data_IF_753364804087
#
_entry.id   IF_753364804087
#
_cell.length_a   1.000
_cell.length_b   1.000
_cell.length_c   1.000
_cell.angle_alpha   90.00
_cell.angle_beta   90.00
_cell.angle_gamma   90.00
#
_symmetry.space_group_name_H-M   'P 1'
#
loop_
_entity.id
_entity.type
_entity.pdbx_description
1 polymer ?
#
# COMPACT_ATOMS: atom_id res chain seq x y z
N UNK A 1 -27.52 73.85 -7.35
CA UNK A 1 -26.40 73.14 -6.58
C UNK A 1 -26.65 71.96 -6.27
N UNK A 2 -25.96 70.66 -5.98
CA UNK A 2 -24.66 70.69 -6.84
C UNK A 2 -24.11 69.58 -7.35
N UNK A 3 -22.82 69.81 -8.20
CA UNK A 3 -22.68 68.79 -9.12
C UNK A 3 -21.68 67.79 -8.73
N UNK A 4 -21.75 66.69 -9.17
CA UNK A 4 -20.67 65.85 -9.01
C UNK A 4 -20.49 65.02 -10.30
N UNK A 5 -20.06 65.05 -11.42
CA UNK A 5 -20.19 64.07 -12.35
C UNK A 5 -18.89 63.33 -12.14
N UNK A 6 -18.33 62.43 -11.37
CA UNK A 6 -17.81 61.80 -10.93
C UNK A 6 -17.37 60.37 -11.79
N UNK A 7 -16.75 60.57 -12.77
CA UNK A 7 -15.72 59.81 -13.51
C UNK A 7 -14.66 59.13 -12.96
N UNK A 8 -15.07 57.98 -11.70
CA UNK A 8 -14.39 56.78 -11.16
C UNK A 8 -14.61 55.76 -11.76
N UNK A 9 -13.53 55.00 -11.54
CA UNK A 9 -13.45 53.47 -11.94
C UNK A 9 -14.12 52.46 -10.98
N UNK A 10 -15.40 52.37 -11.80
CA UNK A 10 -16.75 51.66 -10.86
C UNK A 10 -16.68 50.02 -11.04
N UNK A 11 -15.25 49.89 -11.34
CA UNK A 11 -14.57 48.16 -11.75
C UNK A 11 -14.71 47.43 -10.35
N UNK A 12 -14.80 47.68 -9.19
CA UNK A 12 -14.46 46.76 -7.54
C UNK A 12 -16.00 45.86 -7.46
N UNK A 13 -15.96 44.76 -7.89
CA UNK A 13 -16.87 43.53 -7.72
C UNK A 13 -16.22 43.15 -6.53
N UNK A 14 -16.84 42.94 -5.46
CA UNK A 14 -16.41 42.14 -4.22
C UNK A 14 -15.94 40.51 -4.93
N UNK A 15 -15.04 40.14 -3.99
CA UNK A 15 -14.83 38.62 -4.44
C UNK A 15 -15.95 37.44 -4.44
N UNK A 16 -17.09 37.98 -3.52
CA UNK A 16 -18.34 37.09 -3.63
C UNK A 16 -18.97 36.92 -5.05
N UNK A 17 -18.88 38.45 -5.87
CA UNK A 17 -19.09 38.79 -6.82
C UNK A 17 -18.71 38.57 -8.16
N UNK A 18 -17.19 37.89 -8.06
CA UNK A 18 -16.34 37.90 -9.13
C UNK A 18 -16.41 36.39 -9.51
N UNK A 19 -16.44 36.37 -11.13
CA UNK A 19 -16.43 34.94 -11.45
C UNK A 19 -14.82 34.62 -11.44
N UNK A 20 -14.71 33.24 -10.64
CA UNK A 20 -13.70 32.79 -10.98
C UNK A 20 -12.71 32.69 -11.60
N UNK A 21 -11.84 33.09 -12.04
CA UNK A 21 -11.13 32.86 -13.22
C UNK A 21 -10.44 31.80 -13.82
N UNK A 22 -10.57 30.77 -12.58
CA UNK A 22 -10.30 28.94 -13.18
C UNK A 22 -11.26 28.33 -13.28
N UNK A 23 -12.46 28.92 -14.04
CA UNK A 23 -13.55 28.17 -14.50
C UNK A 23 -13.48 27.34 -15.61
N UNK A 24 -13.41 26.24 -16.00
CA UNK A 24 -13.28 25.52 -17.50
C UNK A 24 -14.19 26.32 -18.36
N UNK A 25 -13.92 26.65 -19.10
CA UNK A 25 -15.18 26.63 -20.74
C UNK A 25 -16.34 25.51 -20.38
N UNK A 26 -17.79 25.56 -20.00
CA UNK A 26 -18.78 24.96 -19.73
C UNK A 26 -19.25 24.11 -18.93
N UNK A 27 -18.28 24.69 -17.72
CA UNK A 27 -18.72 24.42 -16.27
C UNK A 27 -19.28 25.42 -15.76
N UNK A 28 -20.33 25.16 -14.83
CA UNK A 28 -20.73 26.48 -13.83
C UNK A 28 -20.38 26.04 -12.20
N UNK A 29 -20.91 26.95 -11.57
CA UNK A 29 -20.22 26.67 -9.87
C UNK A 29 -21.56 25.67 -9.49
N UNK A 30 -22.97 25.43 -9.37
CA UNK A 30 -23.57 24.22 -9.14
C UNK A 30 -23.05 23.09 -9.60
N UNK A 31 -22.39 22.79 -10.60
CA UNK A 31 -21.73 21.28 -10.95
C UNK A 31 -20.43 21.07 -10.12
N UNK A 32 -19.56 22.23 -10.04
CA UNK A 32 -18.67 22.20 -9.08
C UNK A 32 -18.68 21.64 -7.77
N UNK A 33 -19.88 22.67 -7.02
CA UNK A 33 -20.21 21.63 -5.71
C UNK A 33 -20.90 21.11 -5.91
N UNK A 34 -21.29 19.98 -6.34
CA UNK A 34 -22.01 18.90 -5.93
C UNK A 34 -20.67 17.18 -6.54
N UNK A 35 -19.58 17.71 -7.59
CA UNK A 35 -18.11 17.19 -7.82
C UNK A 35 -17.93 16.59 -6.68
N UNK A 36 -17.66 17.15 -5.67
CA UNK A 36 -17.43 16.83 -4.53
C UNK A 36 -18.04 15.89 -3.25
N UNK A 37 -19.16 15.85 -3.60
CA UNK A 37 -20.50 15.63 -2.75
C UNK A 37 -20.22 13.90 -3.19
N UNK A 38 -20.21 13.48 -4.13
CA UNK A 38 -20.21 12.19 -4.52
C UNK A 38 -18.75 11.44 -4.09
N UNK A 39 -17.33 11.98 -4.00
CA UNK A 39 -16.54 11.61 -3.41
C UNK A 39 -16.51 11.00 -2.06
N UNK A 40 -17.34 12.14 -1.35
CA UNK A 40 -17.04 12.04 0.25
C UNK A 40 -18.02 10.97 0.55
N UNK A 41 -18.74 10.41 -0.26
CA UNK A 41 -19.48 8.90 0.61
C UNK A 41 -18.83 7.48 -0.07
N UNK A 42 -17.85 7.62 -0.57
CA UNK A 42 -17.25 6.15 -1.05
C UNK A 42 -16.02 6.41 -0.13
N UNK A 43 -15.36 7.32 0.43
CA UNK A 43 -14.54 7.37 1.29
C UNK A 43 -14.99 7.03 2.83
N UNK A 44 -16.12 7.63 3.47
CA UNK A 44 -16.75 7.29 4.26
C UNK A 44 -17.44 5.90 4.05
N UNK A 45 -17.18 4.72 4.64
CA UNK A 45 -17.78 3.92 4.76
C UNK A 45 -19.45 3.82 6.00
N UNK A 46 -20.61 3.72 5.46
CA UNK A 46 -21.75 3.90 5.90
C UNK A 46 -20.95 3.27 7.75
N UNK A 47 -22.24 3.81 9.21
CA UNK A 47 -21.81 3.39 10.03
C UNK A 47 -21.59 1.81 10.32
N UNK A 48 -22.90 0.60 9.68
CA UNK A 48 -22.51 -0.69 9.47
C UNK A 48 -21.57 -1.07 9.35
N UNK A 49 -20.71 -0.45 8.25
CA UNK A 49 -19.50 -1.04 7.94
C UNK A 49 -18.47 -0.76 8.42
N UNK A 50 -18.09 0.60 8.71
CA UNK A 50 -16.67 1.09 10.02
C UNK A 50 -16.67 -0.33 10.87
N UNK A 51 -15.03 -1.06 10.21
CA UNK A 51 -14.55 -1.44 10.87
C UNK A 51 -14.49 -0.93 12.27
N UNK A 52 -14.32 0.50 12.94
CA UNK A 52 -14.07 0.99 13.95
C UNK A 52 -15.37 1.04 15.12
N UNK A 53 -15.82 0.46 14.48
CA UNK A 53 -17.17 0.49 15.64
C UNK A 53 -18.58 1.53 15.50
N UNK A 54 -19.74 1.86 16.07
CA UNK A 54 -20.76 2.74 15.84
C UNK A 54 -20.31 4.38 16.24
N UNK A 55 -19.36 4.69 16.82
CA UNK A 55 -18.99 6.16 17.74
C UNK A 55 -18.16 6.84 16.90
N UNK A 56 -17.37 6.40 15.63
CA UNK A 56 -16.43 6.72 15.10
C UNK A 56 -15.78 7.77 14.75
N UNK A 57 -17.13 8.43 14.16
CA UNK A 57 -16.81 10.10 13.89
C UNK A 57 -17.23 11.18 15.20
N UNK A 58 -17.58 9.80 16.41
CA UNK A 58 -18.24 11.11 17.82
C UNK A 58 -16.58 11.72 18.27
N UNK A 59 -16.34 12.78 18.54
CA UNK A 59 -15.43 13.40 19.58
C UNK A 59 -15.83 12.66 20.68
N UNK A 60 -14.58 12.17 21.65
CA UNK A 60 -14.96 12.01 23.04
C UNK A 60 -15.78 13.07 23.80
N UNK A 61 -16.00 14.46 23.32
CA UNK A 61 -16.58 15.48 23.73
C UNK A 61 -18.09 15.54 23.07
N UNK A 62 -18.08 15.05 21.72
CA UNK A 62 -19.63 15.13 21.73
C UNK A 62 -20.31 13.56 22.34
N UNK A 63 -19.83 12.25 22.46
CA UNK A 63 -20.17 11.56 23.15
C UNK A 63 -20.49 11.74 25.01
N UNK A 64 -19.56 12.49 25.01
CA UNK A 64 -20.43 13.26 26.61
C UNK A 64 -21.39 14.49 26.61
N UNK A 65 -20.98 15.07 25.41
CA UNK A 65 -22.27 16.04 25.62
C UNK A 65 -23.66 15.57 25.43
N UNK A 66 -24.08 14.41 25.15
CA UNK A 66 -25.29 13.98 25.16
C UNK A 66 -25.90 13.78 26.50
N UNK A 67 -24.79 13.94 27.54
CA UNK A 67 -24.93 14.16 29.09
C UNK A 67 -25.31 15.56 29.31
N UNK A 68 -24.82 16.69 28.70
CA UNK A 68 -24.53 18.21 28.87
C UNK A 68 -25.89 18.66 28.15
N UNK A 69 -26.92 18.65 29.07
CA UNK A 69 -28.17 19.66 28.46
C UNK A 69 -27.84 21.28 28.02
N UNK A 70 -28.30 21.70 27.20
CA UNK A 70 -28.42 23.15 26.97
C UNK A 70 -28.68 23.89 28.72
N UNK A 71 -29.50 23.36 29.15
CA UNK A 71 -30.12 24.26 30.29
C UNK A 71 -28.78 24.00 31.74
N UNK A 72 -27.84 23.02 31.35
CA UNK A 72 -26.14 23.20 32.64
C UNK A 72 -25.74 24.38 31.97
N UNK A 73 -25.52 25.16 30.63
CA UNK A 73 -24.50 25.77 30.39
C UNK A 73 -24.99 27.12 30.80
N UNK A 74 -24.14 27.44 31.79
CA UNK A 74 -24.70 28.78 33.02
C UNK A 74 -23.61 29.94 32.89
N UNK A 75 -23.57 31.43 31.92
CA UNK A 75 -22.73 31.85 31.89
C UNK A 75 -22.05 32.53 32.91
N UNK A 76 -20.61 32.20 33.39
CA UNK A 76 -20.27 33.18 34.54
C UNK A 76 -20.71 34.36 34.61
N UNK A 77 -20.65 34.93 35.18
CA UNK A 77 -21.11 36.09 36.05
C UNK A 77 -19.74 36.90 35.52
N UNK A 78 -20.32 38.05 35.37
CA UNK A 78 -18.79 39.23 34.48
C UNK A 78 -17.56 39.59 35.57
N UNK A 79 -17.95 39.07 37.05
CA UNK A 79 -16.85 39.58 37.85
C UNK A 79 -15.99 38.28 37.58
N UNK A 80 -15.92 37.05 36.72
CA UNK A 80 -15.37 35.70 36.48
C UNK A 80 -15.34 34.68 38.40
N UNK A 81 -16.43 34.99 39.09
CA UNK A 81 -16.36 34.09 40.50
C UNK A 81 -17.60 33.02 39.91
N UNK A 82 -16.45 31.90 39.96
CA UNK A 82 -17.56 30.72 40.25
C UNK A 82 -17.68 30.11 41.54
N UNK A 83 -18.20 31.07 42.69
CA UNK A 83 -17.88 30.33 43.58
C UNK A 83 -19.29 29.56 44.06
N UNK A 84 -19.98 29.27 43.51
CA UNK A 84 -21.25 28.43 44.11
C UNK A 84 -22.09 27.55 42.95
N UNK A 85 -20.89 26.71 42.20
CA UNK A 85 -21.11 25.74 41.21
C UNK A 85 -21.16 24.32 42.21
N UNK A 86 -22.35 23.51 42.32
CA UNK A 86 -22.34 22.42 43.14
C UNK A 86 -21.84 21.54 41.64
N UNK A 87 -20.94 20.41 42.51
CA UNK A 87 -20.53 19.63 41.63
C UNK A 87 -21.57 18.56 40.63
N UNK A 88 -21.25 18.02 39.68
CA UNK A 88 -22.32 16.89 38.98
C UNK A 88 -22.06 15.80 39.99
N UNK A 89 -23.21 15.05 40.48
CA UNK A 89 -23.16 14.00 41.22
C UNK A 89 -23.02 12.97 40.63
N UNK A 90 -22.60 12.11 39.24
CA UNK A 90 -22.27 11.54 38.88
C UNK A 90 -21.70 11.98 37.25
N UNK A 91 -20.23 11.30 36.91
CA UNK A 91 -19.96 10.85 35.43
C UNK A 91 -19.47 10.16 35.18
N UNK A 92 -20.35 9.06 34.29
CA UNK A 92 -19.93 7.75 34.24
C UNK A 92 -18.73 7.98 33.13
N UNK A 93 -17.92 6.77 33.27
CA UNK A 93 -16.68 6.60 32.69
C UNK A 93 -16.91 5.91 31.51
N UNK A 94 -17.32 6.30 30.47
CA UNK A 94 -17.69 5.44 29.38
C UNK A 94 -16.35 5.21 27.81
N UNK A 95 -15.62 6.16 28.46
CA UNK A 95 -14.34 5.84 27.25
C UNK A 95 -13.05 4.57 27.39
N UNK A 96 -13.45 3.79 26.58
CA UNK A 96 -12.48 2.61 26.50
C UNK A 96 -10.74 2.98 25.24
N UNK A 97 -9.60 2.52 26.23
CA UNK A 97 -8.46 2.40 25.39
C UNK A 97 -8.90 1.94 23.86
N UNK A 98 -7.53 3.01 23.65
CA UNK A 98 -7.83 2.34 21.86
C UNK A 98 -7.05 1.31 22.03
N UNK A 99 -6.16 0.12 22.93
CA UNK A 99 -5.52 -1.00 22.96
C UNK A 99 -7.09 -1.79 23.25
N UNK A 100 -7.98 -1.47 24.00
CA UNK A 100 -8.93 -2.09 24.28
C UNK A 100 -9.99 -2.45 22.85
N UNK A 101 -9.94 -1.17 22.40
CA UNK A 101 -10.85 -1.17 20.99
C UNK A 101 -9.72 -1.72 19.72
N UNK A 102 -8.70 -1.65 19.70
CA UNK A 102 -7.77 -2.34 18.61
C UNK A 102 -7.54 -3.96 18.69
N UNK A 103 -7.74 -4.54 20.38
CA UNK A 103 -7.48 -5.58 20.10
C UNK A 103 -8.52 -6.08 21.71
N UNK A 104 -9.36 -6.30 21.37
CA UNK A 104 -10.70 -7.04 22.34
C UNK A 104 -10.44 -8.06 22.72
N UNK A 105 -10.66 -8.70 24.00
CA UNK A 105 -10.55 -10.00 24.38
C UNK A 105 -11.51 -10.98 23.82
N UNK A 106 -10.68 -11.34 22.32
CA UNK A 106 -11.64 -11.76 21.23
C UNK A 106 -11.65 -13.68 21.74
N UNK A 107 -10.70 -13.80 22.83
CA UNK A 107 -11.00 -15.44 23.33
C UNK A 107 -12.50 -15.51 24.11
N UNK A 108 -12.20 -14.75 25.38
CA UNK A 108 -13.46 -14.36 26.30
C UNK A 108 -14.91 -13.84 25.22
N UNK A 109 -14.67 -13.66 24.24
CA UNK A 109 -15.74 -13.50 23.47
C UNK A 109 -16.37 -14.84 22.92
N UNK A 110 -15.51 -15.59 22.23
CA UNK A 110 -15.14 -16.99 21.73
C UNK A 110 -16.13 -17.58 22.50
N UNK A 111 -14.93 -17.65 23.88
CA UNK A 111 -15.92 -18.61 24.69
C UNK A 111 -17.52 -18.51 25.46
N UNK A 112 -18.03 -16.82 25.17
CA UNK A 112 -19.44 -16.39 25.48
C UNK A 112 -20.10 -16.61 24.79
N UNK A 113 -19.85 -17.47 23.14
CA UNK A 113 -20.51 -17.46 21.95
C UNK A 113 -20.72 -19.76 22.49
N UNK A 114 -19.56 -20.21 22.09
CA UNK A 114 -19.60 -21.35 22.62
C UNK A 114 -20.34 -21.70 24.11
N UNK A 115 -20.66 -21.20 25.13
CA UNK A 115 -21.45 -21.21 26.37
C UNK A 115 -23.13 -21.10 26.18
N UNK A 116 -23.35 -20.67 24.78
CA UNK A 116 -24.85 -20.54 24.65
C UNK A 116 -25.54 -21.99 23.97
N UNK A 117 -26.47 -22.24 24.72
CA UNK A 117 -27.37 -23.59 24.20
C UNK A 117 -27.71 -23.56 22.96
N UNK A 118 -27.80 -24.74 22.26
CA UNK A 118 -28.79 -24.84 21.14
C UNK A 118 -30.48 -24.26 21.76
N UNK A 119 -30.73 -24.81 22.52
CA UNK A 119 -31.89 -24.34 22.90
C UNK A 119 -32.13 -23.02 22.61
N UNK A 120 -31.48 -21.94 23.44
CA UNK A 120 -31.07 -20.52 23.28
C UNK A 120 -31.47 -20.34 22.13
N UNK A 121 -30.72 -20.40 20.95
CA UNK A 121 -30.89 -20.55 19.35
C UNK A 121 -32.18 -20.86 19.15
N UNK A 122 -32.86 -21.84 19.48
CA UNK A 122 -34.03 -22.44 18.84
C UNK A 122 -35.23 -21.32 19.00
N UNK A 123 -35.01 -20.76 20.65
CA UNK A 123 -36.13 -20.20 20.74
C UNK A 123 -36.33 -18.90 20.30
N UNK A 124 -34.76 -17.98 20.03
CA UNK A 124 -34.94 -17.19 19.51
C UNK A 124 -35.09 -17.24 17.95
N UNK A 125 -35.25 -18.28 17.62
CA UNK A 125 -34.85 -18.56 15.96
C UNK A 125 -36.67 -18.70 15.85
N UNK A 126 -37.34 -19.13 16.49
CA UNK A 126 -38.78 -19.39 16.75
C UNK A 126 -39.39 -18.37 16.80
N UNK A 127 -38.73 -17.27 18.22
CA UNK A 127 -39.24 -15.52 18.40
C UNK A 127 -39.32 -14.83 16.89
N UNK A 128 -38.07 -14.88 15.99
CA UNK A 128 -38.12 -14.26 14.83
C UNK A 128 -38.74 -14.50 14.09
N UNK A 129 -39.54 -16.62 13.91
CA UNK A 129 -39.78 -16.73 12.83
C UNK A 129 -42.01 -16.85 13.16
N UNK A 130 -41.87 -16.48 14.49
CA UNK A 130 -43.53 -16.14 15.03
C UNK A 130 -43.70 -14.47 14.69
N UNK A 131 -42.55 -14.10 14.26
CA UNK A 131 -43.20 -12.17 14.27
C UNK A 131 -43.61 -11.77 12.84
N UNK A 132 -42.89 -12.65 11.65
CA UNK A 132 -42.94 -12.84 10.46
C UNK A 132 -44.54 -13.08 9.57
N UNK A 133 -45.23 -14.15 10.89
CA UNK A 133 -46.58 -14.48 10.20
C UNK A 133 -46.57 -15.08 9.40
N UNK A 134 -46.00 -16.08 9.38
CA UNK A 134 -46.15 -17.52 8.25
C UNK A 134 -46.56 -18.98 8.72
N UNK A 135 -47.72 -18.85 9.26
CA UNK A 135 -48.79 -19.96 8.99
C UNK A 135 -48.08 -21.01 7.99
N UNK A 136 -46.72 -21.26 8.11
CA UNK A 136 -46.44 -22.84 7.20
C UNK A 136 -45.92 -23.82 8.26
N UNK A 137 -46.06 -24.87 7.80
CA UNK A 137 -45.58 -26.20 9.13
C UNK A 137 -44.03 -26.69 9.07
N UNK A 138 -43.17 -25.45 8.66
CA UNK A 138 -41.69 -24.99 8.68
C UNK A 138 -41.49 -23.83 9.03
N UNK A 139 -41.14 -23.52 10.30
CA UNK A 139 -40.33 -22.31 10.65
C UNK A 139 -39.29 -21.71 10.08
N UNK A 140 -39.08 -20.87 9.33
CA UNK A 140 -38.53 -20.34 7.93
C UNK A 140 -38.40 -18.75 8.17
N UNK A 141 -37.03 -18.03 8.39
CA UNK A 141 -36.75 -16.73 8.85
C UNK A 141 -35.40 -16.42 7.15
N UNK A 142 -35.34 -14.92 7.27
CA UNK A 142 -34.59 -14.33 6.00
C UNK A 142 -33.63 -14.47 6.44
N UNK A 143 -32.65 -14.45 5.68
CA UNK A 143 -31.61 -14.11 5.89
C UNK A 143 -30.70 -12.62 6.63
N UNK A 144 -31.86 -11.60 5.83
CA UNK A 144 -31.47 -10.45 6.87
C UNK A 144 -32.09 -10.50 8.17
N UNK A 145 -32.68 -11.18 8.37
CA UNK A 145 -33.09 -11.74 9.53
C UNK A 145 -32.31 -12.24 10.59
N UNK A 146 -31.57 -12.83 10.06
CA UNK A 146 -30.48 -13.90 10.88
C UNK A 146 -29.30 -12.73 11.93
N UNK A 147 -29.67 -11.48 11.99
CA UNK A 147 -28.88 -10.92 12.46
C UNK A 147 -29.75 -10.41 13.81
N UNK A 148 -31.20 -10.33 13.55
CA UNK A 148 -31.78 -10.12 14.76
C UNK A 148 -31.78 -11.74 15.78
N UNK A 149 -32.03 -12.65 15.00
CA UNK A 149 -31.59 -13.89 15.59
C UNK A 149 -30.26 -13.74 16.89
N UNK A 150 -29.30 -13.58 15.87
CA UNK A 150 -28.40 -13.78 17.04
C UNK A 150 -28.14 -12.01 17.82
N UNK A 151 -28.45 -11.24 17.89
CA UNK A 151 -28.56 -10.03 18.64
C UNK A 151 -29.95 -10.70 19.92
N UNK A 152 -31.09 -11.30 19.53
CA UNK A 152 -31.77 -11.91 20.65
C UNK A 152 -31.10 -13.10 21.51
N UNK A 153 -30.03 -13.73 21.00
CA UNK A 153 -28.99 -14.71 21.56
C UNK A 153 -28.08 -14.18 22.24
N UNK A 154 -27.18 -13.37 21.71
CA UNK A 154 -25.82 -13.30 22.26
C UNK A 154 -26.01 -12.29 22.87
N UNK A 155 -26.74 -11.15 22.44
CA UNK A 155 -26.99 -9.72 22.69
C UNK A 155 -26.03 -8.92 22.71
N UNK A 156 -24.56 -8.48 23.35
CA UNK A 156 -23.46 -7.69 23.03
C UNK A 156 -22.62 -8.69 22.59
N UNK A 157 -22.29 -10.35 22.68
CA UNK A 157 -21.61 -10.85 22.19
C UNK A 157 -22.11 -11.20 20.66
N UNK A 158 -22.85 -10.40 20.41
CA UNK A 158 -23.06 -10.49 19.07
C UNK A 158 -22.73 -9.75 17.94
N UNK A 159 -21.04 -9.84 18.10
CA UNK A 159 -19.54 -9.14 17.43
C UNK A 159 -19.94 -9.31 15.98
N UNK A 160 -19.72 -8.35 15.19
CA UNK A 160 -19.67 -8.15 13.60
C UNK A 160 -19.10 -9.15 13.09
N UNK A 161 -17.94 -9.89 13.44
CA UNK A 161 -17.29 -11.18 13.37
C UNK A 161 -18.20 -12.24 12.86
N UNK A 162 -18.51 -12.52 14.17
CA UNK A 162 -19.83 -14.00 14.57
C UNK A 162 -21.14 -13.58 13.79
N UNK A 163 -21.46 -12.68 13.73
CA UNK A 163 -22.67 -12.18 12.80
C UNK A 163 -22.41 -12.63 10.95
N UNK A 164 -21.34 -12.16 10.70
CA UNK A 164 -20.65 -12.78 9.51
C UNK A 164 -19.99 -14.27 8.95
N UNK A 165 -20.08 -14.63 10.25
CA UNK A 165 -19.68 -16.24 10.01
C UNK A 165 -20.83 -17.44 9.92
N UNK A 166 -22.22 -16.81 10.41
CA UNK A 166 -23.23 -17.04 10.21
C UNK A 166 -23.93 -16.88 8.84
N UNK A 167 -23.64 -15.17 8.73
CA UNK A 167 -24.27 -15.21 7.43
C UNK A 167 -23.57 -15.82 6.13
N UNK A 168 -22.31 -15.76 6.33
CA UNK A 168 -21.52 -16.37 5.43
C UNK A 168 -22.05 -18.04 5.47
N UNK A 169 -21.91 -18.56 6.42
CA UNK A 169 -22.22 -20.03 5.87
C UNK A 169 -23.69 -20.26 5.58
N UNK A 170 -24.46 -19.37 5.72
CA UNK A 170 -25.95 -19.67 5.90
C UNK A 170 -26.15 -18.90 3.99
N UNK A 171 -25.39 -18.05 3.61
CA UNK A 171 -25.57 -17.52 2.29
C UNK A 171 -25.28 -18.54 1.25
N UNK A 172 -24.23 -19.04 1.63
CA UNK A 172 -22.98 -20.33 0.38
C UNK A 172 -23.96 -21.30 0.48
N UNK A 173 -25.16 -21.68 1.45
CA UNK A 173 -25.78 -22.69 1.18
C UNK A 173 -27.40 -22.64 1.09
N UNK A 174 -28.05 -21.12 1.08
CA UNK A 174 -29.26 -20.30 1.14
C UNK A 174 -29.65 -21.14 -0.21
N UNK A 175 -31.37 -21.98 0.19
CA UNK A 175 -32.03 -22.08 -1.29
C UNK A 175 -32.28 -20.80 -1.97
N UNK A 176 -33.31 -21.43 -2.90
CA UNK A 176 -33.73 -20.13 -3.89
C UNK A 176 -33.93 -18.99 -3.90
N UNK A 177 -34.58 -18.49 -2.42
CA UNK A 177 -35.26 -17.54 -2.41
C UNK A 177 -34.92 -16.79 -1.03
N UNK A 178 -33.62 -17.10 -0.38
CA UNK A 178 -33.51 -15.98 1.04
C UNK A 178 -34.37 -16.71 2.34
N UNK A 179 -34.80 -17.99 2.37
CA UNK A 179 -35.54 -18.54 3.16
C UNK A 179 -34.43 -19.80 3.70
N UNK A 180 -33.85 -19.31 4.95
CA UNK A 180 -33.48 -20.23 6.10
C UNK A 180 -34.28 -20.95 7.10
N UNK A 181 -34.33 -22.62 6.93
CA UNK A 181 -35.30 -22.89 7.77
C UNK A 181 -34.01 -23.39 8.97
N UNK A 182 -34.89 -23.80 9.89
CA UNK A 182 -33.99 -24.29 11.56
C UNK A 182 -33.05 -25.40 11.32
N UNK A 183 -33.25 -26.08 10.15
CA UNK A 183 -31.74 -27.32 10.10
C UNK A 183 -30.99 -27.23 9.14
N UNK A 184 -30.77 -25.86 8.38
CA UNK A 184 -29.89 -24.78 7.72
C UNK A 184 -29.34 -24.48 8.98
N UNK A 185 -29.73 -23.39 9.74
CA UNK A 185 -29.54 -22.38 10.71
C UNK A 185 -28.56 -23.42 11.87
N UNK A 186 -29.34 -24.82 12.13
CA UNK A 186 -28.16 -25.44 12.95
C UNK A 186 -27.05 -25.89 12.48
N UNK A 187 -27.24 -26.26 11.18
CA UNK A 187 -25.41 -26.52 10.53
C UNK A 187 -24.77 -25.64 11.01
N UNK A 188 -25.60 -24.02 10.98
CA UNK A 188 -24.39 -22.64 10.66
C UNK A 188 -24.06 -22.91 12.19
N UNK A 189 -24.97 -23.46 13.37
CA UNK A 189 -24.65 -23.40 14.40
C UNK A 189 -23.43 -24.02 14.84
N UNK A 190 -23.19 -24.93 14.64
CA UNK A 190 -22.36 -26.10 14.83
C UNK A 190 -20.95 -26.04 14.27
N UNK A 191 -21.28 -25.66 13.25
CA UNK A 191 -19.83 -25.12 11.66
C UNK A 191 -19.41 -23.89 12.87
N UNK A 192 -20.30 -22.97 12.65
CA UNK A 192 -19.55 -21.72 14.09
C UNK A 192 -18.48 -22.46 14.85
N UNK A 193 -19.77 -23.30 15.79
CA UNK A 193 -18.79 -23.87 17.51
C UNK A 193 -17.67 -24.47 16.81
N UNK A 194 -17.41 -25.35 16.00
CA UNK A 194 -16.35 -26.30 15.79
C UNK A 194 -15.36 -25.19 15.19
N UNK A 195 -15.40 -23.89 14.44
CA UNK A 195 -14.36 -22.79 14.10
C UNK A 195 -13.86 -22.47 15.02
N UNK A 196 -14.86 -21.87 16.14
CA UNK A 196 -14.58 -21.05 17.06
C UNK A 196 -13.62 -22.02 18.57
N UNK A 197 -13.99 -23.02 18.41
CA UNK A 197 -13.45 -24.04 19.25
C UNK A 197 -11.98 -24.51 19.22
N UNK A 198 -11.94 -24.78 17.60
CA UNK A 198 -10.49 -24.79 16.71
C UNK A 198 -9.93 -23.71 17.01
N UNK A 199 -10.21 -22.13 17.07
CA UNK A 199 -9.37 -20.99 16.77
C UNK A 199 -9.01 -21.02 18.64
N UNK A 200 -9.78 -21.34 19.53
CA UNK A 200 -9.67 -21.21 20.98
C UNK A 200 -8.34 -21.83 21.45
N UNK A 201 -8.12 -23.23 20.82
CA UNK A 201 -7.40 -24.18 20.63
C UNK A 201 -6.02 -24.43 20.47
N UNK A 202 -5.75 -23.54 19.04
CA UNK A 202 -4.93 -23.28 18.32
C UNK A 202 -3.70 -22.92 19.14
N UNK A 203 -3.91 -22.20 20.17
CA UNK A 203 -3.22 -21.53 21.12
C UNK A 203 -1.96 -22.69 21.66
N UNK A 204 -2.45 -23.38 22.11
CA UNK A 204 -1.60 -24.29 22.62
C UNK A 204 -0.96 -25.59 21.57
N UNK A 205 -1.06 -26.26 20.52
CA UNK A 205 -0.41 -27.04 19.97
C UNK A 205 -0.43 -26.37 18.28
N UNK A 206 -0.11 -26.11 17.66
CA UNK A 206 0.33 -25.19 16.43
C UNK A 206 1.20 -24.48 15.84
N UNK A 207 2.26 -25.73 15.85
CA UNK A 207 3.44 -25.36 14.75
C UNK A 207 3.12 -24.91 13.36
N UNK A 208 3.85 -23.77 12.98
CA UNK A 208 3.51 -22.91 11.81
C UNK A 208 3.23 -23.37 10.46
N UNK A 209 2.63 -24.01 10.52
CA UNK A 209 2.44 -24.50 9.14
C UNK A 209 0.69 -24.95 8.82
N UNK A 210 -0.37 -24.74 9.52
CA UNK A 210 -1.79 -25.12 9.41
C UNK A 210 -2.41 -24.20 7.91
N UNK A 211 -1.89 -24.80 6.47
CA UNK A 211 -2.96 -23.81 6.07
C UNK A 211 -4.48 -24.51 5.90
N UNK A 212 -5.20 -23.21 5.82
CA UNK A 212 -6.40 -22.94 6.09
C UNK A 212 -6.78 -23.79 4.72
N UNK A 213 -7.66 -24.97 4.12
CA UNK A 213 -8.79 -25.31 3.25
C UNK A 213 -10.28 -24.56 3.60
N UNK A 214 -9.80 -23.05 2.81
CA UNK A 214 -10.91 -22.48 2.77
C UNK A 214 -10.32 -20.91 1.89
N UNK A 215 -10.45 -21.26 0.91
CA UNK A 215 -10.26 -20.61 -0.47
C UNK A 215 -9.83 -18.89 0.17
N UNK A 216 -8.94 -18.53 0.59
CA UNK A 216 -8.23 -16.98 -0.06
C UNK A 216 -8.84 -17.01 -1.28
N UNK A 217 -9.61 -15.72 -1.45
CA UNK A 217 -10.27 -15.16 -2.75
C UNK A 217 -9.11 -14.88 -3.71
N UNK A 218 -9.36 -14.91 -4.85
CA UNK A 218 -8.09 -14.36 -5.91
C UNK A 218 -7.78 -13.09 -5.17
N UNK A 219 -8.94 -12.05 -5.28
CA UNK A 219 -8.47 -10.67 -4.74
C UNK A 219 -7.86 -11.11 -3.11
N UNK A 220 -8.20 -11.77 -2.03
CA UNK A 220 -6.98 -11.74 -0.70
C UNK A 220 -5.89 -12.36 -1.27
N UNK A 221 -5.28 -12.77 -2.22
CA UNK A 221 -4.47 -13.66 -2.46
C UNK A 221 -3.77 -12.20 -3.37
N UNK A 222 -4.24 -11.45 -4.22
CA UNK A 222 -3.41 -10.60 -5.01
C UNK A 222 -3.23 -9.25 -3.75
N UNK A 223 -4.08 -9.10 -3.16
CA UNK A 223 -3.85 -8.13 -1.73
C UNK A 223 -2.51 -8.35 -0.76
N UNK A 224 -2.77 -9.64 -0.64
CA UNK A 224 -1.41 -10.17 0.50
C UNK A 224 0.03 -9.89 -0.38
N UNK A 225 0.09 -10.41 -1.90
CA UNK A 225 1.10 -10.89 -2.66
C UNK A 225 2.15 -9.28 -3.15
N UNK A 226 0.55 -7.93 -2.91
CA UNK A 226 1.19 -6.74 -2.77
C UNK A 226 1.23 -6.08 -1.47
N UNK A 227 0.94 -6.72 -0.28
CA UNK A 227 1.56 -5.99 1.06
C UNK A 227 2.68 -6.45 1.73
N UNK A 228 3.45 -5.51 0.82
CA UNK A 228 4.79 -4.79 1.85
C UNK A 228 4.93 -4.98 3.28
N UNK A 229 5.04 -5.74 4.27
CA UNK A 229 5.28 -5.79 5.75
C UNK A 229 6.42 -4.71 5.73
N UNK A 230 5.59 -3.69 6.91
CA UNK A 230 6.55 -2.72 6.63
C UNK A 230 7.46 -3.52 8.11
N UNK A 231 8.79 -3.43 7.67
CA UNK A 231 9.82 -3.86 8.46
C UNK A 231 10.26 -2.67 9.39
N UNK A 232 9.98 -3.04 10.55
CA UNK A 232 10.71 -1.86 11.30
C UNK A 232 12.61 -1.33 10.51
N UNK A 233 12.56 -0.44 10.44
CA UNK A 233 13.83 -0.42 10.05
C UNK A 233 14.87 -0.40 11.38
N UNK A 234 15.98 -0.80 10.85
CA UNK A 234 17.49 -1.05 12.21
C UNK A 234 17.49 0.78 12.35
N UNK A 235 17.74 0.67 14.05
CA UNK A 235 18.08 1.53 15.02
C UNK A 235 19.66 2.04 14.27
N UNK A 236 19.90 3.20 14.43
CA UNK A 236 21.43 3.98 14.12
C UNK A 236 22.83 2.55 14.55
N UNK A 237 21.91 2.88 15.81
CA UNK A 237 23.20 1.82 16.65
C UNK A 237 22.94 0.12 15.73
N UNK A 238 22.29 -0.32 15.82
CA UNK A 238 22.28 -2.02 15.02
C UNK A 238 22.96 -1.45 13.49
N UNK A 239 22.85 -0.57 12.86
CA UNK A 239 23.26 -0.31 11.52
C UNK A 239 24.63 -0.49 11.79
N UNK A 240 24.90 1.06 12.48
CA UNK A 240 27.04 1.49 12.77
C UNK A 240 27.44 0.41 13.69
N UNK A 241 26.96 -0.31 14.64
CA UNK A 241 28.30 -0.91 15.65
C UNK A 241 27.33 -2.83 15.73
N UNK A 242 26.00 -2.91 15.43
CA UNK A 242 25.64 -4.05 14.94
C UNK A 242 24.40 -4.49 15.94
N UNK A 243 24.06 -5.51 15.61
CA UNK A 243 22.98 -6.01 16.83
C UNK A 243 23.10 -6.90 17.99
N UNK A 244 22.34 -6.86 18.46
CA UNK A 244 22.65 -7.84 19.75
C UNK A 244 23.44 -8.91 19.76
N UNK A 245 24.36 -9.65 20.10
CA UNK A 245 25.13 -10.89 19.98
C UNK A 245 26.00 -10.64 18.73
N UNK A 246 25.96 -9.74 17.98
CA UNK A 246 26.65 -9.33 16.55
C UNK A 246 28.49 -9.36 16.68
N UNK A 247 29.05 -10.42 16.38
CA UNK A 247 30.62 -10.12 16.28
C UNK A 247 30.92 -8.87 15.60
N UNK A 248 31.59 -7.94 16.33
CA UNK A 248 32.22 -6.85 15.23
C UNK A 248 33.50 -7.11 14.39
N UNK A 249 34.28 -8.69 14.50
CA UNK A 249 35.18 -9.32 13.63
C UNK A 249 34.65 -10.06 12.48
N UNK A 250 33.43 -9.92 12.89
CA UNK A 250 33.12 -10.77 11.08
C UNK A 250 32.63 -9.77 10.09
N UNK A 251 32.42 -8.17 10.24
CA UNK A 251 32.40 -7.70 9.20
C UNK A 251 33.77 -7.61 8.30
N UNK A 252 32.98 -7.91 7.03
CA UNK A 252 34.04 -7.99 5.72
C UNK A 252 34.95 -7.10 5.17
N UNK A 253 35.95 -7.09 5.42
CA UNK A 253 36.72 -6.01 4.62
C UNK A 253 36.66 -6.00 3.40
N UNK A 254 35.83 -4.65 3.05
CA UNK A 254 35.58 -4.29 1.80
C UNK A 254 36.96 -3.62 1.06
N UNK A 255 37.58 -4.07 0.02
CA UNK A 255 38.62 -4.15 -0.71
C UNK A 255 38.57 -2.82 -1.36
N UNK A 256 37.96 -1.48 -1.02
CA UNK A 256 37.86 -0.39 -1.60
C UNK A 256 37.93 0.19 -0.59
N UNK A 257 37.54 0.26 0.79
CA UNK A 257 37.35 1.35 2.03
C UNK A 257 38.30 1.11 3.17
N UNK A 258 38.98 0.01 3.41
CA UNK A 258 38.96 -0.90 4.71
C UNK A 258 38.08 -1.83 4.84
N UNK A 259 37.64 -1.73 6.41
CA UNK A 259 36.33 -2.77 7.01
C UNK A 259 34.77 -1.66 6.34
N UNK A 260 34.04 -2.39 6.51
CA UNK A 260 32.53 -2.30 5.79
C UNK A 260 32.41 -1.03 6.41
N UNK A 261 32.25 0.46 6.13
CA UNK A 261 32.30 1.81 6.65
C UNK A 261 30.60 1.05 7.85
N UNK A 262 30.74 1.82 8.55
CA UNK A 262 29.43 1.94 9.81
C UNK A 262 27.78 2.69 9.00
N UNK A 263 28.98 3.38 8.27
CA UNK A 263 27.75 4.90 7.58
C UNK A 263 27.63 4.06 5.64
N UNK A 264 27.72 3.00 5.02
CA UNK A 264 27.72 2.68 4.12
C UNK A 264 26.33 3.09 3.20
N UNK A 265 25.38 3.67 4.08
CA UNK A 265 23.97 3.69 3.73
C UNK A 265 23.85 5.28 3.47
N UNK A 266 24.47 5.90 3.61
CA UNK A 266 24.82 7.37 4.01
C UNK A 266 25.85 7.96 2.46
N UNK A 267 26.20 7.08 2.16
CA UNK A 267 27.62 7.25 1.27
C UNK A 267 27.13 6.53 -0.52
N UNK A 268 26.12 5.93 -0.77
CA UNK A 268 25.46 5.07 -1.97
C UNK A 268 26.18 6.36 -3.04
N UNK A 269 25.49 7.49 -3.11
CA UNK A 269 26.03 8.56 -4.49
C UNK A 269 27.05 9.19 -4.31
N UNK A 270 28.31 8.80 -3.92
CA UNK A 270 29.59 9.31 -4.00
C UNK A 270 30.64 7.63 -4.21
N UNK A 271 32.08 8.57 -4.99
CA UNK A 271 33.10 7.84 -5.35
C UNK A 271 33.78 6.51 -4.24
N UNK A 272 33.13 7.11 -3.26
CA UNK A 272 33.39 6.15 -2.16
C UNK A 272 32.90 5.14 -2.74
N UNK A 273 32.21 4.46 -2.61
CA UNK A 273 31.28 3.02 -3.36
C UNK A 273 31.86 2.83 -5.07
N UNK A 274 31.96 3.29 -5.32
CA UNK A 274 32.95 3.21 -6.94
C UNK A 274 34.18 3.41 -7.06
N UNK A 275 34.44 2.65 -8.14
CA UNK A 275 35.83 2.71 -8.61
C UNK A 275 36.96 4.05 -8.96
N UNK A 276 35.42 5.12 -8.70
CA UNK A 276 35.92 6.17 -9.51
C UNK A 276 37.32 7.13 -8.62
N UNK A 277 38.17 7.94 -8.98
CA UNK A 277 39.05 8.26 -8.06
C UNK A 277 38.34 9.40 -7.17
N UNK A 278 38.67 9.97 -6.00
CA UNK A 278 38.45 10.79 -5.40
C UNK A 278 38.17 12.21 -6.08
N UNK A 279 37.42 12.92 -6.03
CA UNK A 279 37.19 14.44 -6.52
C UNK A 279 36.48 14.29 -7.92
N UNK A 280 35.84 12.67 -8.42
CA UNK A 280 35.25 12.65 -9.58
C UNK A 280 33.99 13.23 -9.45
N UNK A 281 33.84 14.59 -10.11
CA UNK A 281 32.23 15.40 -10.75
C UNK A 281 31.50 14.88 -11.28
N UNK A 282 31.52 13.64 -12.25
CA UNK A 282 30.33 13.13 -13.01
C UNK A 282 29.31 12.28 -12.39
N UNK A 283 28.21 12.35 -12.65
CA UNK A 283 27.59 11.52 -11.96
C UNK A 283 27.03 9.99 -11.90
N UNK A 284 27.37 10.10 -10.31
CA UNK A 284 27.09 8.59 -10.20
C UNK A 284 25.44 8.19 -9.93
N UNK A 285 24.95 6.95 -10.53
CA UNK A 285 23.61 6.60 -10.39
C UNK A 285 23.23 6.25 -9.25
N UNK A 286 22.33 6.31 -8.55
CA UNK A 286 22.03 5.39 -7.00
C UNK A 286 20.14 4.86 -7.48
N UNK A 287 20.52 3.66 -8.32
CA UNK A 287 19.41 2.74 -8.26
C UNK A 287 19.57 1.45 -8.64
N UNK A 288 18.58 0.70 -7.85
CA UNK A 288 18.28 -1.17 -7.87
C UNK A 288 17.85 -1.30 -9.15
N UNK A 289 17.20 -0.56 -9.77
CA UNK A 289 16.33 -0.83 -11.08
C UNK A 289 17.00 -0.53 -12.15
N UNK A 290 18.32 -0.74 -11.96
CA UNK A 290 18.95 -0.50 -14.05
C UNK A 290 20.43 -1.03 -13.80
N UNK A 291 20.61 -2.05 -13.64
CA UNK A 291 22.11 -2.92 -13.12
C UNK A 291 23.01 -2.53 -13.94
N UNK A 292 22.61 -2.14 -15.18
CA UNK A 292 23.85 -1.02 -16.61
C UNK A 292 24.21 0.08 -15.92
N UNK A 293 23.36 0.52 -15.35
CA UNK A 293 24.04 2.31 -15.08
C UNK A 293 24.92 1.74 -13.76
N UNK A 294 24.49 0.88 -13.00
CA UNK A 294 25.43 0.78 -11.37
C UNK A 294 26.92 -0.43 -12.24
N UNK A 295 26.48 -0.91 -13.38
CA UNK A 295 28.11 -1.31 -13.63
C UNK A 295 28.90 -0.36 -14.37
N UNK A 296 27.99 0.52 -15.03
CA UNK A 296 28.87 1.54 -15.82
C UNK A 296 29.33 2.47 -15.12
N UNK A 297 28.88 3.18 -13.94
CA UNK A 297 29.02 4.31 -12.42
C UNK A 297 30.20 3.33 -11.71
N UNK A 298 30.22 1.90 -11.42
CA UNK A 298 31.36 1.11 -10.62
C UNK A 298 32.51 1.91 -11.40
N UNK A 299 32.29 1.89 -12.81
CA UNK A 299 34.23 1.76 -13.81
C UNK A 299 34.33 0.94 -13.80
N UNK A 300 35.40 0.96 -14.72
CA UNK A 300 36.00 -0.39 -15.22
C UNK A 300 36.97 -0.85 -14.63
N UNK A 301 37.07 -2.36 -14.19
CA UNK A 301 38.23 -3.05 -13.50
C UNK A 301 39.58 -2.71 -13.82
N UNK A 302 39.57 -2.71 -15.52
CA UNK A 302 40.78 -2.35 -16.71
C UNK A 302 40.76 -0.82 -16.96
N UNK A 303 41.88 -0.31 -16.46
CA UNK A 303 42.23 1.32 -17.11
C UNK A 303 42.12 0.95 -19.02
N UNK A 304 42.58 -0.13 -19.70
CA UNK A 304 43.12 0.04 -20.91
C UNK A 304 42.20 -0.24 -22.13
N UNK A 305 40.39 -0.40 -21.20
CA UNK A 305 39.19 0.06 -22.18
C UNK A 305 38.79 1.96 -22.28
N UNK A 306 39.35 2.03 -21.39
CA UNK A 306 39.33 4.01 -21.23
C UNK A 306 39.57 4.89 -22.56
N UNK A 307 40.43 4.07 -23.10
CA UNK A 307 40.93 4.66 -24.20
C UNK A 307 40.31 3.55 -25.59
N UNK A 308 39.61 4.07 -26.08
CA UNK A 308 38.91 3.22 -27.48
C UNK A 308 38.65 4.32 -28.28
N UNK A 309 39.89 4.88 -28.65
CA UNK A 309 39.92 5.58 -30.07
C UNK A 309 40.93 4.20 -30.44
N UNK A 310 40.24 2.44 -30.86
CA UNK A 310 40.99 1.94 -31.83
C UNK A 310 42.54 2.17 -32.89
N UNK A 311 43.53 2.15 -32.74
CA UNK A 311 44.10 2.76 -33.31
C UNK A 311 43.86 2.47 -35.21
N UNK A 312 43.01 1.97 -35.59
CA UNK A 312 42.53 1.79 -36.57
C UNK A 312 41.26 2.47 -37.07
N UNK A 313 41.02 3.55 -35.98
CA UNK A 313 39.96 4.59 -36.07
C UNK A 313 40.07 5.96 -36.59
N UNK A 314 41.53 6.18 -36.14
CA UNK A 314 42.04 7.32 -37.04
C UNK A 314 43.02 7.40 -37.92
N UNK A 315 42.82 6.53 -38.66
CA UNK A 315 43.84 5.81 -40.20
C UNK A 315 45.04 5.93 -40.24
N UNK A 316 46.20 6.33 -38.82
CA UNK A 316 47.08 6.54 -38.51
C UNK A 316 48.34 5.79 -38.97
N UNK A 317 47.56 4.39 -39.00
CA UNK A 317 49.11 3.40 -38.58
C UNK A 317 48.33 2.20 -39.57
N UNK A 318 47.55 1.94 -40.27
CA UNK A 318 47.10 0.70 -40.95
C UNK A 318 46.25 0.81 -42.40
N UNK A 319 47.13 1.57 -43.16
CA UNK A 319 47.18 1.22 -44.68
C UNK A 319 47.86 0.26 -44.80
N UNK A 320 46.98 -0.99 -45.81
CA UNK A 320 47.46 -2.15 -46.26
C UNK A 320 48.29 -1.97 -47.84
N UNK A 321 48.03 -0.67 -48.23
CA UNK A 321 48.49 -0.22 -49.03
C UNK A 321 50.22 -0.18 -48.77
N UNK A 322 50.92 -0.27 -49.63
CA UNK A 322 52.81 0.20 -49.54
C UNK A 322 52.82 2.05 -49.69
N UNK A 323 53.69 2.50 -48.50
CA UNK A 323 54.29 3.38 -48.94
C UNK A 323 54.60 4.29 -50.09
N UNK A 324 53.72 5.13 -50.55
CA UNK A 324 53.88 5.88 -52.04
C UNK A 324 52.77 5.15 -53.10
N UNK A 325 52.08 4.56 -52.91
CA UNK A 325 50.42 4.29 -53.82
C UNK A 325 49.53 4.91 -53.55
N UNK A 326 49.65 5.91 -54.39
CA UNK A 326 48.59 7.55 -54.61
C UNK A 326 46.76 7.16 -55.14
N UNK A 327 46.83 5.83 -55.56
CA UNK A 327 45.79 5.19 -55.70
C UNK A 327 44.74 5.02 -54.72
N UNK A 328 43.58 4.74 -54.94
CA UNK A 328 42.22 5.05 -54.27
C UNK A 328 42.41 4.12 -52.53
N UNK A 329 42.31 5.33 -52.00
CA UNK A 329 41.90 4.60 -50.13
C UNK A 329 40.33 4.21 -49.96
N UNK A 330 40.65 3.40 -49.91
CA UNK A 330 38.90 3.15 -49.26
C UNK A 330 38.91 3.90 -47.80
N UNK A 331 38.12 5.46 -47.58
CA UNK A 331 37.77 6.14 -46.28
C UNK A 331 36.37 5.09 -45.66
N UNK A 332 35.34 4.81 -46.31
CA UNK A 332 34.25 3.98 -45.69
C UNK A 332 34.87 2.54 -45.33
N UNK A 333 33.99 2.23 -44.32
CA UNK A 333 33.89 0.77 -43.98
C UNK A 333 33.39 -0.53 -45.26
N UNK A 334 32.32 0.05 -45.49
CA UNK A 334 31.49 -0.57 -46.69
C UNK A 334 32.65 -0.96 -48.10
N UNK A 335 33.48 0.00 -48.13
CA UNK A 335 35.00 0.33 -49.26
C UNK A 335 35.85 -0.61 -49.10
N UNK A 336 36.31 -1.08 -47.72
CA UNK A 336 37.06 -1.58 -47.36
C UNK A 336 37.12 -3.29 -47.96
N UNK A 337 37.68 -3.50 -48.30
CA UNK A 337 37.41 -5.18 -48.75
C UNK A 337 38.79 -6.10 -47.98
N UNK A 338 39.48 -5.38 -47.14
CA UNK A 338 40.88 -5.84 -46.96
C UNK A 338 42.14 -5.18 -47.63
N UNK A 339 43.16 -6.12 -47.43
CA UNK A 339 44.79 -5.95 -47.82
C UNK A 339 44.40 -5.82 -49.95
N UNK A 340 45.00 -4.81 -49.91
CA UNK A 340 45.01 -4.25 -51.42
C UNK A 340 45.66 -5.22 -52.11
N UNK A 341 45.19 -6.26 -53.26
CA UNK A 341 45.86 -7.30 -54.08
C UNK A 341 46.05 -6.48 -55.17
N UNK A 342 46.31 -5.10 -55.55
CA UNK A 342 47.05 -4.39 -56.42
C UNK A 342 48.14 -5.21 -57.28
N UNK A 343 48.23 -5.06 -58.56
CA UNK A 343 49.53 -6.21 -59.45
C UNK A 343 49.35 -7.57 -59.48
N UNK A 344 48.38 -8.44 -58.48
CA UNK A 344 48.05 -9.91 -59.26
C UNK A 344 46.68 -9.82 -59.90
N UNK A 345 46.20 -9.32 -60.73
CA UNK A 345 45.01 -9.66 -61.27
C UNK A 345 45.47 -10.34 -62.55
N UNK A 346 45.15 -11.52 -62.83
CA UNK A 346 45.14 -11.94 -63.97
C UNK A 346 44.70 -11.00 -65.36
N UNK A 347 43.78 -10.02 -65.03
CA UNK A 347 43.60 -9.15 -66.30
C UNK A 347 44.28 -8.04 -66.99
N UNK A 348 45.83 -8.04 -66.03
CA UNK A 348 47.11 -7.29 -66.19
C UNK A 348 47.95 -8.71 -66.73
N UNK A 349 48.72 -8.14 -68.01
CA UNK A 349 49.76 -8.61 -68.08
C UNK A 349 50.72 -9.02 -67.07
N UNK A 350 51.17 -7.98 -66.28
CA UNK A 350 52.09 -7.81 -65.11
C UNK A 350 51.48 -8.72 -64.09
N UNK A 351 50.32 -8.95 -64.02
CA UNK A 351 49.53 -9.88 -62.88
C UNK A 351 49.73 -10.98 -63.11
N UNK A 352 49.12 -11.61 -64.54
CA UNK A 352 49.20 -12.89 -65.15
C UNK A 352 50.91 -13.38 -64.87
N UNK A 353 51.52 -12.92 -64.97
CA UNK A 353 52.97 -13.22 -64.52
C UNK A 353 53.37 -13.52 -63.55
N UNK A 354 52.72 -13.06 -62.33
CA UNK A 354 52.77 -12.79 -61.21
C UNK A 354 52.43 -14.46 -60.14
N UNK A 355 53.52 -15.35 -60.31
CA UNK A 355 52.87 -16.52 -59.58
C UNK A 355 53.57 -16.03 -57.91
N UNK A 356 52.52 -16.45 -56.76
CA UNK A 356 53.14 -16.21 -55.38
C UNK A 356 53.71 -17.84 -55.50
N UNK A 357 54.81 -16.80 -54.67
CA UNK A 357 55.48 -18.35 -53.80
C UNK A 357 54.87 -19.12 -52.78
N UNK A 358 54.86 -20.39 -52.72
CA UNK A 358 53.66 -21.26 -52.14
C UNK A 358 54.72 -21.03 -51.20
N UNK A 359 54.99 -20.43 -49.76
CA UNK A 359 55.02 -20.69 -48.42
C UNK A 359 54.42 -21.95 -47.90
#
# INVERSE_FOLDING_TARGET
MCASTTYGYQGFKSFAVQHCATLKPGETYEQRATKFSSMGSHIIAPPTMNRMGTHTHESVAMQSGQVVQPEDYRVPDRRGVSVNQTRPEFKPFISSSTYQHDFPAYDEERRRVLHVSVEEYENAFMTVAKSVGQQQDEATIQLAQVQEVLKLVLGDAAVPRVVEMFHSYVDRRGSVRDRVSWRLFRQAIDHVNNLLDRELHRGETANSGSKWWGSKTFAEKQLDEFLVHSSTPPSTHQIDFGTYGGNPRDRPYMRKRGMASTTTDLNPGTSRVTNQIPGYAGFLPLTSHNAEAVAQATGPEEIGRLHPTPRVALRLFHSDNIPGYTGHKPVDCANYRGECLAGSDPGTTTGDSYKPHAG
#
